data_IF_053319802346
#
_entry.id   IF_053319802346
#
_cell.length_a   1.000
_cell.length_b   1.000
_cell.length_c   1.000
_cell.angle_alpha   90.00
_cell.angle_beta   90.00
_cell.angle_gamma   90.00
#
_symmetry.space_group_name_H-M   'P 1'
#
loop_
_entity.id
_entity.type
_entity.pdbx_description
1 polymer ?
#
# COMPACT_ATOMS: atom_id res chain seq x y z
N UNK A 1 14.61 -8.34 -19.52
CA UNK A 1 15.21 -9.27 -18.23
C UNK A 1 14.38 -10.55 -18.45
N UNK A 2 15.08 -11.74 -18.59
CA UNK A 2 14.67 -13.44 -18.47
C UNK A 2 14.85 -13.32 -16.93
N UNK A 3 13.69 -13.65 -16.48
CA UNK A 3 13.39 -14.77 -14.93
C UNK A 3 12.87 -15.71 -15.18
N UNK A 4 13.13 -16.40 -14.12
CA UNK A 4 12.77 -17.92 -14.37
C UNK A 4 12.23 -18.00 -13.06
N UNK A 5 11.38 -18.66 -12.30
CA UNK A 5 10.73 -19.10 -10.89
C UNK A 5 11.26 -20.63 -10.48
N UNK A 6 11.27 -20.97 -9.78
CA UNK A 6 11.54 -22.45 -9.41
C UNK A 6 11.19 -22.77 -7.97
N UNK A 7 9.93 -23.58 -7.80
CA UNK A 7 9.51 -24.01 -6.78
C UNK A 7 10.13 -25.68 -6.68
N UNK A 8 10.56 -25.56 -5.23
CA UNK A 8 10.57 -27.21 -4.54
C UNK A 8 9.65 -28.23 -4.74
N UNK A 9 9.92 -28.85 -5.30
CA UNK A 9 9.09 -30.07 -5.30
C UNK A 9 9.62 -31.07 -4.51
N UNK A 10 9.20 -31.85 -3.28
CA UNK A 10 10.43 -33.35 -2.97
C UNK A 10 11.99 -32.39 -2.74
N UNK A 11 12.17 -33.36 -3.63
CA UNK A 11 13.97 -32.98 -3.64
C UNK A 11 14.37 -32.02 -5.10
N UNK A 12 13.68 -31.92 -6.03
CA UNK A 12 13.80 -31.44 -7.55
C UNK A 12 13.17 -29.87 -7.44
N UNK A 13 14.06 -29.33 -8.27
CA UNK A 13 13.28 -27.78 -8.32
C UNK A 13 12.72 -27.98 -9.43
N UNK A 14 11.08 -27.33 -9.62
CA UNK A 14 10.46 -27.15 -10.83
C UNK A 14 10.33 -26.12 -11.35
N UNK A 15 10.17 -25.86 -12.88
CA UNK A 15 10.26 -23.96 -12.81
C UNK A 15 8.56 -23.64 -13.18
N UNK A 16 8.82 -22.81 -12.20
CA UNK A 16 6.95 -22.48 -12.34
C UNK A 16 6.65 -22.29 -14.08
N UNK A 17 5.84 -22.18 -14.97
CA UNK A 17 5.57 -21.74 -15.83
C UNK A 17 4.94 -20.39 -15.97
N UNK A 18 5.74 -19.56 -17.05
CA UNK A 18 4.65 -18.29 -17.36
C UNK A 18 3.33 -18.27 -17.51
N UNK A 19 2.25 -17.12 -16.71
CA UNK A 19 0.88 -16.78 -17.69
C UNK A 19 1.61 -16.01 -18.88
N UNK A 20 0.05 -15.97 -19.18
CA UNK A 20 0.24 -15.01 -20.74
C UNK A 20 0.15 -13.47 -20.35
N UNK A 21 1.03 -13.00 -19.18
CA UNK A 21 1.04 -11.81 -18.83
C UNK A 21 3.03 -11.62 -18.78
N UNK A 22 3.35 -12.87 -18.97
CA UNK A 22 4.99 -13.60 -18.26
C UNK A 22 5.28 -13.65 -16.82
N UNK A 23 3.95 -13.98 -16.05
CA UNK A 23 3.91 -13.80 -14.82
C UNK A 23 3.86 -14.88 -14.28
N UNK A 24 4.16 -15.77 -13.12
CA UNK A 24 4.82 -16.90 -12.79
C UNK A 24 4.22 -16.83 -11.21
N UNK A 25 2.99 -17.57 -11.12
CA UNK A 25 2.41 -17.67 -9.78
C UNK A 25 3.20 -18.72 -8.91
N UNK A 26 3.41 -17.83 -7.54
CA UNK A 26 3.91 -18.83 -6.33
C UNK A 26 3.04 -19.13 -5.29
N UNK A 27 2.61 -20.51 -5.63
CA UNK A 27 1.36 -21.02 -4.17
C UNK A 27 2.57 -20.88 -3.04
N UNK A 28 3.40 -20.68 -2.93
CA UNK A 28 3.51 -20.40 -1.37
C UNK A 28 3.75 -19.39 -1.36
N UNK A 29 3.60 -18.08 -1.58
CA UNK A 29 3.36 -16.88 -1.61
C UNK A 29 2.44 -16.58 -1.71
N UNK A 30 1.18 -17.27 -2.17
CA UNK A 30 -0.21 -17.10 -2.85
C UNK A 30 0.25 -15.11 -3.91
N UNK A 31 0.91 -15.28 -4.64
CA UNK A 31 1.66 -14.32 -5.41
C UNK A 31 2.11 -14.42 -6.83
N UNK A 32 1.72 -13.42 -7.51
CA UNK A 32 2.34 -13.53 -8.84
C UNK A 32 3.88 -13.11 -8.94
N UNK A 33 5.09 -13.40 -9.42
CA UNK A 33 6.45 -12.62 -9.81
C UNK A 33 5.91 -12.16 -11.17
N UNK A 34 6.36 -10.90 -11.49
CA UNK A 34 6.62 -10.54 -12.40
C UNK A 34 7.71 -9.21 -12.79
N UNK A 35 8.01 -9.31 -13.89
CA UNK A 35 8.86 -8.01 -14.24
C UNK A 35 8.25 -6.49 -14.18
N UNK A 36 8.01 -5.78 -13.64
CA UNK A 36 8.02 -4.19 -14.13
C UNK A 36 8.65 -3.15 -14.02
N UNK A 37 8.82 -2.07 -14.79
CA UNK A 37 9.83 -1.67 -15.30
C UNK A 37 11.16 -1.73 -14.87
N UNK A 38 11.59 -3.27 -15.33
CA UNK A 38 12.81 -3.73 -15.21
C UNK A 38 13.36 -4.17 -14.35
N UNK A 39 12.96 -4.41 -12.96
CA UNK A 39 12.48 -4.73 -11.20
C UNK A 39 11.52 -6.11 -11.51
N UNK A 40 12.15 -6.94 -10.81
CA UNK A 40 11.44 -7.89 -10.24
C UNK A 40 10.20 -7.90 -9.24
N UNK A 41 8.85 -7.77 -9.37
CA UNK A 41 8.09 -7.52 -8.52
C UNK A 41 6.76 -8.80 -8.45
N UNK A 42 6.59 -7.75 -6.99
CA UNK A 42 5.08 -8.96 -6.56
C UNK A 42 3.89 -8.46 -6.88
N UNK A 43 2.59 -9.41 -7.26
CA UNK A 43 1.78 -9.09 -7.86
C UNK A 43 0.53 -9.58 -7.02
N UNK A 44 -0.68 -9.23 -6.89
CA UNK A 44 -1.54 -10.22 -6.00
C UNK A 44 -2.46 -11.24 -6.82
N UNK A 45 -3.40 -11.72 -6.44
CA UNK A 45 -4.86 -12.38 -7.14
C UNK A 45 -5.29 -11.63 -8.45
N UNK A 46 -5.20 -10.15 -7.82
CA UNK A 46 -6.27 -8.98 -9.15
C UNK A 46 -4.94 -8.81 -10.10
N UNK A 47 -3.75 -9.03 -9.81
CA UNK A 47 -2.86 -8.16 -10.95
C UNK A 47 -2.43 -6.92 -10.31
N UNK A 48 -2.87 -6.40 -9.26
CA UNK A 48 -2.32 -5.10 -8.18
C UNK A 48 -0.59 -5.53 -7.86
N UNK A 49 0.11 -4.55 -8.39
CA UNK A 49 1.28 -4.39 -7.48
C UNK A 49 1.45 -4.64 -5.97
N UNK A 50 1.89 -5.65 -5.56
CA UNK A 50 2.13 -5.63 -4.00
C UNK A 50 3.00 -4.38 -4.00
N UNK A 51 3.46 -3.42 -2.78
CA UNK A 51 4.19 -2.74 -2.39
C UNK A 51 5.17 -3.23 -1.29
N UNK A 52 6.41 -3.15 -1.49
CA UNK A 52 7.57 -3.65 -1.07
C UNK A 52 7.18 -2.89 0.19
N UNK A 53 7.80 -3.87 1.46
CA UNK A 53 7.27 -3.04 2.98
C UNK A 53 7.83 -1.70 3.01
N UNK A 54 8.80 -1.39 2.53
CA UNK A 54 9.14 0.18 2.22
C UNK A 54 8.22 0.96 1.67
N UNK A 55 8.03 0.55 0.60
CA UNK A 55 6.65 1.45 -0.03
C UNK A 55 5.28 1.51 0.59
N UNK A 56 4.83 0.36 1.53
CA UNK A 56 3.66 0.44 2.31
C UNK A 56 4.12 1.28 3.41
N UNK A 57 5.20 1.21 4.13
CA UNK A 57 5.47 1.90 5.38
C UNK A 57 5.69 3.40 4.85
N UNK A 58 5.80 4.17 3.83
CA UNK A 58 5.96 5.44 3.27
C UNK A 58 4.43 5.93 2.93
N UNK A 59 4.07 5.28 2.56
CA UNK A 59 2.23 4.93 2.19
C UNK A 59 1.71 5.37 3.54
N UNK A 60 1.95 4.31 4.54
CA UNK A 60 1.05 4.39 5.76
C UNK A 60 1.35 5.99 6.55
N UNK A 61 2.94 6.19 6.76
CA UNK A 61 3.08 7.40 7.21
C UNK A 61 2.53 8.45 6.55
N UNK A 62 2.52 8.22 5.06
CA UNK A 62 1.81 9.94 4.36
C UNK A 62 0.63 10.17 4.71
N UNK A 63 -0.51 8.63 4.57
CA UNK A 63 -1.62 8.96 5.07
C UNK A 63 -2.36 9.30 6.77
N UNK A 64 -1.35 8.59 7.40
CA UNK A 64 -0.91 9.00 8.68
C UNK A 64 -0.82 11.06 8.92
N UNK A 65 0.26 11.23 8.11
CA UNK A 65 0.48 12.65 8.64
C UNK A 65 -0.90 13.23 7.50
N UNK A 66 -1.58 12.99 6.72
CA UNK A 66 -2.85 13.72 5.70
C UNK A 66 -3.79 14.01 6.82
N UNK A 67 -4.31 12.61 7.71
CA UNK A 67 -4.96 12.59 8.86
C UNK A 67 -5.33 13.62 9.93
N UNK A 68 -3.39 13.53 10.06
CA UNK A 68 -3.25 14.49 11.30
C UNK A 68 -3.19 16.13 10.49
N UNK A 69 -3.02 16.51 9.47
CA UNK A 69 -3.52 17.52 9.09
C UNK A 69 -4.94 18.21 8.68
N UNK A 70 -5.51 17.25 8.63
CA UNK A 70 -7.13 17.03 8.75
C UNK A 70 -7.73 17.34 9.68
N UNK A 71 -7.42 16.73 10.69
CA UNK A 71 -8.03 16.67 12.17
C UNK A 71 -7.30 18.27 13.08
N UNK A 72 -6.15 18.66 13.00
CA UNK A 72 -5.75 19.48 13.04
C UNK A 72 -6.51 20.96 12.54
N UNK A 73 -6.75 20.97 11.32
CA UNK A 73 -6.57 22.36 10.11
C UNK A 73 -8.86 22.01 10.95
N UNK A 74 -9.06 20.84 11.13
CA UNK A 74 -10.42 20.91 11.27
C UNK A 74 -10.81 21.71 13.22
N UNK A 75 -9.78 21.20 14.15
CA UNK A 75 -9.21 21.52 15.35
C UNK A 75 -9.65 23.08 15.52
N UNK A 76 -8.61 23.95 14.52
CA UNK A 76 -8.61 25.05 14.71
C UNK A 76 -9.52 25.96 13.59
N UNK A 77 -10.53 25.17 12.76
CA UNK A 77 -11.76 25.54 12.53
C UNK A 77 -12.81 25.94 13.62
N UNK A 78 -12.79 24.35 14.40
CA UNK A 78 -13.74 24.81 15.71
C UNK A 78 -13.50 25.42 16.65
N UNK A 79 -11.90 25.86 17.16
CA UNK A 79 -11.51 26.81 18.50
C UNK A 79 -12.01 28.04 17.89
N UNK A 80 -11.49 28.69 16.40
CA UNK A 80 -12.06 29.94 15.68
C UNK A 80 -13.99 30.05 16.07
N UNK A 81 -14.50 29.36 15.48
CA UNK A 81 -15.66 29.20 15.71
C UNK A 81 -16.16 29.36 16.96
N UNK A 82 -15.75 28.36 18.22
CA UNK A 82 -16.16 28.91 19.92
C UNK A 82 -15.64 29.83 20.11
N UNK A 83 -14.31 30.43 19.85
CA UNK A 83 -14.00 31.83 20.08
C UNK A 83 -15.01 33.00 19.46
N UNK A 84 -15.56 33.11 18.02
CA UNK A 84 -16.26 33.67 17.67
C UNK A 84 -17.44 33.38 18.50
N UNK A 85 -18.42 32.21 18.42
CA UNK A 85 -19.11 32.64 19.59
C UNK A 85 -19.26 33.01 20.88
N UNK A 86 -18.15 32.39 21.79
CA UNK A 86 -17.90 33.65 22.94
C UNK A 86 -18.00 35.09 22.78
N UNK A 87 -17.23 35.36 21.63
CA UNK A 87 -17.02 37.06 21.47
C UNK A 87 -18.58 37.54 21.39
N UNK A 88 -19.77 36.85 20.56
CA UNK A 88 -20.91 36.61 20.76
C UNK A 88 -22.16 37.24 22.10
N UNK A 89 -21.34 36.57 23.01
CA UNK A 89 -21.99 36.55 24.07
C UNK A 89 -22.46 34.91 24.33
N UNK A 90 -22.44 33.58 23.24
CA UNK A 90 -23.29 32.38 23.10
C UNK A 90 -22.47 31.45 23.49
N UNK A 91 -21.88 31.02 24.62
CA UNK A 91 -21.52 29.81 25.33
C UNK A 91 -21.51 28.82 24.57
N UNK A 92 -20.44 27.96 23.95
CA UNK A 92 -20.28 27.30 23.45
C UNK A 92 -20.55 25.81 24.15
N UNK A 93 -21.01 24.99 24.55
CA UNK A 93 -21.14 23.35 25.04
C UNK A 93 -20.15 22.50 24.20
#
# INVERSE_FOLDING_TARGET
>A
LEFAGFRLTGKQFAAIPADARDWRWSEVLGLYLGVANGQLRYFDEAGQLVPTPAEAAKWEHQQREQERQRAEQERQRAERLAQRLRELGVEPD
#
